data_IF_240843458625
#
_entry.id   IF_240843458625
#
_cell.length_a   1.000
_cell.length_b   1.000
_cell.length_c   1.000
_cell.angle_alpha   90.00
_cell.angle_beta   90.00
_cell.angle_gamma   90.00
#
_symmetry.space_group_name_H-M   'P 1'
#
loop_
_entity.id
_entity.type
_entity.pdbx_description
1 polymer ?
#
# COMPACT_ATOMS: atom_id res chain seq x y z
N UNK A 1 -5.92 10.43 22.55
CA UNK A 1 -4.94 10.48 21.28
C UNK A 1 -5.19 10.26 20.04
N UNK A 2 -5.31 8.40 19.74
CA UNK A 2 -5.39 8.73 18.30
C UNK A 2 -6.62 8.79 17.18
N UNK A 3 -7.81 9.55 17.69
CA UNK A 3 -8.87 10.37 17.20
C UNK A 3 -8.05 11.54 16.57
N UNK A 4 -7.07 12.63 16.99
CA UNK A 4 -6.54 13.59 16.63
C UNK A 4 -5.34 13.15 15.41
N UNK A 5 -4.43 11.87 15.85
CA UNK A 5 -3.75 11.75 14.63
C UNK A 5 -4.47 11.06 13.21
N UNK A 6 -5.66 10.58 13.35
CA UNK A 6 -6.22 10.16 12.35
C UNK A 6 -6.64 11.19 11.63
N UNK A 7 -7.29 12.34 11.90
CA UNK A 7 -7.56 13.43 11.54
C UNK A 7 -6.53 14.79 11.02
N UNK A 8 -5.59 14.33 11.67
CA UNK A 8 -3.96 14.76 10.89
C UNK A 8 -3.94 14.33 9.80
N UNK A 9 -3.42 12.67 9.89
CA UNK A 9 -3.50 12.32 8.58
C UNK A 9 -4.44 12.28 7.53
N UNK A 10 -5.74 12.47 7.80
CA UNK A 10 -6.77 12.51 6.91
C UNK A 10 -6.65 13.97 6.34
N UNK A 11 -6.62 14.94 7.03
CA UNK A 11 -6.09 16.46 6.77
C UNK A 11 -4.84 16.40 5.53
N UNK A 12 -3.72 15.69 6.14
CA UNK A 12 -2.37 15.82 5.26
C UNK A 12 -2.87 15.12 4.03
N UNK A 13 -3.47 14.11 3.75
CA UNK A 13 -3.42 13.29 2.56
C UNK A 13 -5.00 13.55 2.06
N UNK A 14 -5.60 14.85 2.28
CA UNK A 14 -6.88 15.37 1.87
C UNK A 14 -6.52 15.71 0.13
N UNK A 15 -5.82 15.82 -0.20
CA UNK A 15 -4.98 16.01 -1.92
C UNK A 15 -4.90 14.75 -2.81
N UNK A 16 -5.17 13.92 -1.75
CA UNK A 16 -4.99 12.07 -2.46
C UNK A 16 -6.52 11.40 -1.93
N UNK A 17 -7.67 11.72 -2.29
CA UNK A 17 -9.08 11.01 -1.82
C UNK A 17 -8.94 9.94 -2.34
N UNK A 18 -9.40 8.63 -1.59
CA UNK A 18 -9.90 7.53 -2.39
C UNK A 18 -11.29 7.68 -2.97
N UNK A 19 -11.06 6.70 -4.66
CA UNK A 19 -12.17 6.93 -5.26
C UNK A 19 -12.75 5.58 -5.51
N UNK A 20 -13.84 5.48 -4.91
CA UNK A 20 -14.50 4.18 -4.84
C UNK A 20 -14.47 3.35 -5.84
N UNK A 21 -14.96 4.07 -7.47
CA UNK A 21 -15.36 3.85 -8.45
C UNK A 21 -13.68 3.48 -9.14
N UNK A 22 -12.94 4.02 -9.30
CA UNK A 22 -11.95 3.79 -10.22
C UNK A 22 -11.50 2.49 -9.35
N UNK A 23 -11.64 2.17 -7.99
CA UNK A 23 -10.79 0.78 -7.51
C UNK A 23 -9.61 0.72 -7.36
N UNK A 24 -9.18 -0.83 -7.00
CA UNK A 24 -7.68 -0.54 -7.68
C UNK A 24 -7.17 -1.49 -8.63
N UNK A 25 -6.51 -0.87 -9.32
CA UNK A 25 -6.33 -2.09 -10.97
C UNK A 25 -5.64 -3.25 -11.12
N UNK A 26 -6.48 -4.38 -11.50
CA UNK A 26 -6.37 -5.84 -11.13
C UNK A 26 -6.92 -6.64 -9.77
N UNK A 27 -8.25 -5.83 -9.40
CA UNK A 27 -8.91 -6.11 -8.38
C UNK A 27 -10.72 -5.90 -8.79
N UNK A 28 -11.52 -6.75 -8.46
CA UNK A 28 -12.81 -6.71 -8.18
C UNK A 28 -13.44 -6.06 -7.67
N UNK A 29 -14.75 -5.26 -8.35
CA UNK A 29 -15.47 -4.18 -7.56
C UNK A 29 -16.11 -4.03 -6.31
N UNK A 30 -14.93 -3.53 -5.42
CA UNK A 30 -15.35 -3.95 -4.17
C UNK A 30 -13.87 -4.26 -3.45
N UNK A 31 -13.21 -5.30 -4.00
CA UNK A 31 -11.78 -5.78 -3.59
C UNK A 31 -10.84 -4.56 -3.53
N UNK A 32 -10.49 -5.03 -2.17
CA UNK A 32 -8.93 -3.66 -1.76
C UNK A 32 -8.00 -4.85 -1.67
N UNK A 33 -6.58 -4.30 -1.72
CA UNK A 33 -5.30 -5.17 -1.60
C UNK A 33 -5.55 -4.99 0.07
N UNK A 34 -4.61 -6.24 0.56
CA UNK A 34 -4.26 -5.60 2.33
C UNK A 34 -3.03 -4.55 2.22
N UNK A 35 -2.74 -4.72 3.40
CA UNK A 35 -1.65 -3.47 3.69
C UNK A 35 0.04 -4.23 3.30
N UNK A 36 -0.27 -5.18 3.87
CA UNK A 36 1.36 -6.26 2.93
C UNK A 36 1.47 -6.16 1.41
N UNK A 37 -0.03 -6.69 0.71
CA UNK A 37 0.61 -5.85 -0.82
C UNK A 37 0.38 -4.44 -1.68
N UNK A 38 0.01 -3.82 -0.73
CA UNK A 38 0.19 -2.64 -0.92
C UNK A 38 2.03 -2.06 -0.80
N UNK A 39 2.46 -2.53 0.25
CA UNK A 39 3.95 -2.45 0.87
C UNK A 39 5.39 -3.50 0.18
N UNK A 40 4.54 -4.29 -0.22
CA UNK A 40 5.38 -5.02 -1.29
C UNK A 40 5.44 -4.78 -2.71
N UNK A 41 4.60 -4.26 -2.90
CA UNK A 41 4.27 -3.86 -4.66
C UNK A 41 5.52 -4.17 -5.38
N UNK A 42 6.43 -2.64 -4.63
CA UNK A 42 7.99 -2.47 -5.23
C UNK A 42 9.08 -3.85 -5.21
N UNK A 43 8.54 -4.62 -4.92
CA UNK A 43 9.26 -5.87 -4.60
C UNK A 43 8.97 -6.67 -6.04
N UNK A 44 7.46 -7.17 -5.75
CA UNK A 44 7.09 -8.26 -7.05
C UNK A 44 5.84 -7.19 -7.48
N UNK A 45 5.69 -6.76 -8.59
CA UNK A 45 4.64 -6.40 -9.19
C UNK A 45 3.30 -7.33 -9.99
N UNK A 46 3.82 -8.63 -9.65
CA UNK A 46 2.91 -9.76 -10.01
C UNK A 46 2.28 -9.82 -8.68
N UNK A 47 2.69 -9.71 -7.78
CA UNK A 47 1.20 -9.94 -6.27
C UNK A 47 0.28 -9.49 -6.32
N UNK A 48 -0.80 -9.83 -7.30
CA UNK A 48 -2.34 -9.29 -6.77
C UNK A 48 -2.54 -10.03 -5.37
N UNK A 49 -3.45 -9.02 -5.09
CA UNK A 49 -4.24 -9.68 -3.56
C UNK A 49 -5.31 -10.72 -4.67
N UNK A 50 -4.80 -11.98 -4.49
CA UNK A 50 -5.56 -13.00 -5.08
C UNK A 50 -6.15 -13.87 -3.67
N UNK A 51 -7.34 -13.07 -3.21
CA UNK A 51 -8.22 -13.75 -2.27
C UNK A 51 -8.74 -15.28 -3.26
N UNK A 52 -8.73 -16.07 -2.73
CA UNK A 52 -9.75 -17.51 -3.04
C UNK A 52 -11.66 -17.12 -2.70
N UNK A 53 -12.41 -17.32 -3.63
CA UNK A 53 -13.33 -17.35 -3.19
C UNK A 53 -14.14 -18.06 -2.10
N UNK A 54 -14.44 -17.80 -0.70
CA UNK A 54 -14.64 -18.83 -0.25
C UNK A 54 -14.36 -18.94 1.20
N UNK A 55 -12.19 -19.12 1.19
CA UNK A 55 -11.55 -19.32 2.07
C UNK A 55 -11.47 -17.73 2.54
N UNK A 56 -10.82 -18.04 4.13
CA UNK A 56 -10.70 -16.56 4.79
C UNK A 56 -9.88 -16.28 4.29
N UNK A 57 -9.60 -15.01 3.24
CA UNK A 57 -9.17 -14.16 2.18
C UNK A 57 -7.89 -13.69 3.01
N UNK A 58 -6.66 -14.72 2.00
CA UNK A 58 -5.39 -14.64 2.74
C UNK A 58 -5.02 -14.69 1.00
N UNK A 59 -4.16 -13.10 0.70
CA UNK A 59 -3.26 -13.13 -0.35
C UNK A 59 -2.54 -14.13 -0.14
N UNK A 60 -1.57 -14.12 -1.61
CA UNK A 60 -0.39 -14.63 -1.78
C UNK A 60 0.88 -14.60 -0.81
N UNK A 61 0.79 -12.74 -0.88
CA UNK A 61 1.83 -12.28 0.21
C UNK A 61 1.89 -12.95 1.79
N UNK A 62 0.64 -12.60 2.28
CA UNK A 62 0.57 -13.23 3.85
C UNK A 62 0.66 -14.49 4.11
N UNK A 63 -0.08 -15.23 2.77
CA UNK A 63 -0.14 -17.03 2.84
C UNK A 63 1.49 -17.40 2.87
N UNK A 64 2.37 -16.36 1.89
CA UNK A 64 3.63 -17.06 1.69
C UNK A 64 4.42 -16.93 2.96
N UNK A 65 4.03 -15.65 3.70
CA UNK A 65 4.52 -15.00 4.66
C UNK A 65 4.12 -15.74 6.22
N UNK A 66 2.87 -16.81 5.73
CA UNK A 66 2.16 -17.43 7.16
C UNK A 66 1.39 -16.06 8.03
N UNK A 67 0.93 -14.85 7.50
CA UNK A 67 0.56 -14.24 8.45
C UNK A 67 -1.20 -13.69 8.14
N UNK A 68 -1.50 -12.67 9.04
CA UNK A 68 -3.05 -12.78 8.25
C UNK A 68 -3.03 -11.53 7.46
N UNK A 69 -3.99 -11.52 6.90
CA UNK A 69 -4.40 -10.14 5.99
C UNK A 69 -4.80 -9.00 6.64
N UNK A 70 -3.80 -7.79 6.92
CA UNK A 70 -3.58 -6.58 7.34
C UNK A 70 -4.94 -5.94 6.23
N UNK A 71 -5.96 -5.41 6.95
CA UNK A 71 -6.67 -4.18 6.35
C UNK A 71 -6.00 -3.18 6.21
N UNK A 72 -6.27 -1.85 5.33
CA UNK A 72 -5.65 -0.94 5.47
C UNK A 72 -6.78 0.50 5.73
N UNK A 73 -6.22 1.37 6.78
CA UNK A 73 -7.20 2.37 7.02
C UNK A 73 -7.67 3.41 6.60
N UNK A 74 -8.60 3.49 6.84
CA UNK A 74 -9.77 4.65 6.03
C UNK A 74 -8.86 5.54 5.49
N UNK A 75 -8.14 6.35 6.09
CA UNK A 75 -7.36 7.39 6.31
C UNK A 75 -6.33 7.70 5.42
N UNK A 76 -6.00 6.31 5.32
CA UNK A 76 -4.99 5.52 4.14
C UNK A 76 -5.24 4.90 2.55
N UNK A 77 -6.69 4.97 2.55
CA UNK A 77 -7.26 4.63 1.40
C UNK A 77 -6.74 5.07 0.09
N UNK A 78 -6.99 6.00 -0.09
CA UNK A 78 -6.73 7.19 -1.00
C UNK A 78 -4.75 7.25 -1.53
N UNK A 79 -4.10 7.32 -0.18
CA UNK A 79 -2.70 7.46 -0.52
C UNK A 79 -2.50 5.66 -1.07
N UNK A 80 -2.86 4.65 -0.77
CA UNK A 80 -2.89 3.28 -0.66
C UNK A 80 -3.13 3.14 -2.55
N UNK A 81 -4.24 4.03 -3.25
CA UNK A 81 -5.01 3.25 -4.09
C UNK A 81 -4.10 4.22 -5.23
N UNK A 82 -3.68 5.65 -4.81
CA UNK A 82 -2.59 6.32 -5.63
C UNK A 82 -1.72 5.66 -6.21
N UNK A 83 -0.93 4.85 -4.17
CA UNK A 83 0.48 4.21 -4.80
C UNK A 83 0.01 2.88 -5.72
N UNK A 84 -0.90 2.04 -5.43
CA UNK A 84 -1.10 1.00 -6.29
C UNK A 84 -1.09 0.79 -7.56
N UNK A 85 -2.19 2.04 -8.20
CA UNK A 85 -2.41 1.86 -9.59
C UNK A 85 -1.22 2.70 -10.01
N UNK A 86 -0.75 3.69 -9.65
CA UNK A 86 0.61 4.06 -10.26
C UNK A 86 1.95 3.14 -10.50
N UNK A 87 1.90 2.42 -9.38
CA UNK A 87 2.68 1.35 -9.73
C UNK A 87 2.72 0.09 -11.06
N UNK A 88 1.23 -0.07 -10.49
CA UNK A 88 0.47 -1.44 -11.67
C UNK A 88 0.47 -0.56 -13.35
N UNK A 89 0.51 0.56 -12.96
CA UNK A 89 0.39 1.38 -14.44
C UNK A 89 1.66 1.34 -14.86
N UNK A 90 2.97 1.34 -14.16
CA UNK A 90 4.24 1.32 -14.50
C UNK A 90 4.54 0.30 -15.11
N UNK A 91 4.47 -0.76 -13.98
CA UNK A 91 4.60 -2.36 -14.33
C UNK A 91 4.06 -3.07 -15.67
N UNK A 92 3.01 -2.78 -16.16
CA UNK A 92 2.23 -2.69 -17.31
C UNK A 92 2.59 -2.42 -18.81
N UNK A 93 3.74 -1.40 -18.10
CA UNK A 93 4.92 -0.68 -19.16
C UNK A 93 6.02 -0.69 -19.38
N UNK A 94 6.52 -2.04 -18.47
CA UNK A 94 8.09 -2.31 -17.80
C UNK A 94 8.73 -2.08 -19.36
N UNK A 95 8.34 -3.13 -20.30
CA UNK A 95 9.19 -3.17 -21.47
C UNK A 95 9.22 -1.80 -22.07
N UNK A 96 8.93 -0.89 -21.88
CA UNK A 96 8.99 0.73 -22.33
C UNK A 96 10.45 1.90 -21.38
N UNK A 97 10.50 1.47 -20.25
CA UNK A 97 11.49 1.54 -19.10
C UNK A 97 12.73 1.58 -19.41
N UNK A 98 14.16 2.38 -20.47
CA UNK A 98 15.20 1.91 -19.71
C UNK A 98 15.76 1.57 -18.25
N UNK A 99 17.04 0.80 -18.01
CA UNK A 99 17.13 0.25 -17.00
C UNK A 99 17.33 1.08 -15.26
N UNK A 100 17.64 2.77 -16.27
CA UNK A 100 17.88 3.79 -15.04
C UNK A 100 16.63 3.89 -14.73
N UNK A 101 15.60 4.28 -15.76
CA UNK A 101 14.40 4.63 -15.69
C UNK A 101 14.01 4.08 -14.30
N UNK A 102 13.78 2.30 -14.74
CA UNK A 102 13.52 1.54 -13.85
C UNK A 102 13.64 1.25 -12.54
N UNK A 103 15.15 1.85 -12.14
CA UNK A 103 15.70 1.92 -11.33
C UNK A 103 15.11 2.89 -10.13
N UNK A 104 14.92 4.03 -10.99
CA UNK A 104 14.09 5.10 -10.25
C UNK A 104 13.03 4.86 -10.07
N UNK A 105 12.38 4.22 -10.50
CA UNK A 105 10.83 4.01 -10.27
C UNK A 105 10.61 3.16 -8.91
N UNK A 106 11.45 2.36 -9.34
CA UNK A 106 11.54 1.38 -8.16
C UNK A 106 11.93 2.14 -7.15
N UNK A 107 12.93 3.04 -7.00
CA UNK A 107 13.51 3.71 -5.99
C UNK A 107 12.50 4.82 -5.02
N UNK A 108 12.00 5.38 -5.93
CA UNK A 108 10.70 6.59 -5.62
C UNK A 108 9.67 5.38 -5.06
N UNK A 109 9.28 4.51 -5.59
CA UNK A 109 7.97 3.43 -4.82
C UNK A 109 8.86 2.64 -3.86
N UNK A 110 10.05 2.80 -3.55
CA UNK A 110 10.40 2.20 -2.15
C UNK A 110 10.12 3.32 -0.72
N UNK A 111 10.72 4.18 -1.19
CA UNK A 111 10.76 5.27 -0.67
C UNK A 111 9.10 5.77 0.20
N UNK A 112 7.91 5.55 -0.66
CA UNK A 112 7.12 5.72 -0.68
C UNK A 112 5.90 4.67 0.29
N UNK A 113 6.85 3.61 0.05
CA UNK A 113 6.20 2.27 1.06
C UNK A 113 6.46 2.30 2.33
N UNK A 114 8.05 2.44 2.56
CA UNK A 114 8.49 2.88 3.89
C UNK A 114 7.85 4.00 4.71
N UNK A 115 7.81 5.02 3.82
CA UNK A 115 6.34 6.31 4.08
C UNK A 115 5.17 5.58 4.80
N UNK A 116 4.67 5.07 3.56
CA UNK A 116 3.26 4.08 3.84
C UNK A 116 3.24 3.65 4.97
N UNK A 117 4.29 2.62 5.51
CA UNK A 117 4.86 1.41 6.44
C UNK A 117 4.40 2.39 8.19
N UNK A 118 5.67 3.40 7.71
CA UNK A 118 5.55 4.27 8.90
C UNK A 118 4.35 4.90 9.78
N UNK A 119 3.58 5.61 8.41
CA UNK A 119 2.15 6.16 8.92
C UNK A 119 1.42 4.81 9.18
N UNK A 120 1.11 3.76 9.01
CA UNK A 120 0.49 2.70 9.02
C UNK A 120 0.95 2.38 10.66
N UNK A 121 1.89 2.20 11.20
CA UNK A 121 2.25 1.87 12.06
C UNK A 121 1.63 2.85 13.36
N UNK A 122 2.25 4.03 13.06
CA UNK A 122 1.60 5.61 14.16
C UNK A 122 -0.11 5.29 14.13
N UNK A 123 -0.85 5.03 12.81
CA UNK A 123 -1.86 4.54 13.35
C UNK A 123 -2.42 3.77 13.68
N UNK A 124 -1.79 2.82 14.08
CA UNK A 124 -2.41 1.45 14.90
C UNK A 124 -1.77 1.53 16.38
N UNK A 125 -0.60 2.07 16.52
CA UNK A 125 0.04 2.45 17.91
C UNK A 125 0.29 3.76 18.14
N UNK A 126 -0.66 4.46 18.29
CA UNK A 126 -0.12 6.29 18.15
C UNK A 126 0.84 6.44 19.33
N UNK A 127 0.38 5.59 20.55
CA UNK A 127 1.12 6.36 21.72
C UNK A 127 2.77 5.26 21.71
N UNK A 128 3.10 4.82 20.51
CA UNK A 128 4.16 3.88 20.55
C UNK A 128 5.43 5.19 20.51
N UNK A 129 6.67 5.18 21.26
CA UNK A 129 7.61 5.95 20.92
C UNK A 129 8.24 5.95 19.34
N UNK A 130 8.07 6.99 18.21
CA UNK A 130 9.24 7.07 17.57
C UNK A 130 10.54 6.33 18.00
N UNK A 131 10.90 5.40 17.68
CA UNK A 131 12.29 4.97 17.11
C UNK A 131 12.91 5.48 16.40
N UNK A 132 13.87 6.04 16.02
CA UNK A 132 14.54 6.70 14.70
C UNK A 132 15.98 6.06 14.96
N UNK A 133 15.85 4.79 14.08
CA UNK A 133 16.99 4.14 14.12
C UNK A 133 17.97 5.02 13.25
N UNK A 134 18.77 5.93 13.90
CA UNK A 134 19.90 6.48 13.06
C UNK A 134 20.90 5.39 13.16
N UNK A 135 20.87 5.42 11.62
CA UNK A 135 22.48 4.86 10.83
C UNK A 135 22.79 5.80 9.88
#
# INVERSE_FOLDING_TARGET
>A
MSNTIKLAVAAALAHVPFIPHVGFIGQKAGERPCYHCVVSLHQDARGLCVAEEDSMSRCLVCADANESCCAIPDELLGAAQRFWNCYLAHALHDNKWTGLQRWRIDKLFGECTSAFQLIYDILLNPDRPMTYDHE
#
